data_IF_272478384341
#
_entry.id   IF_272478384341
#
_cell.length_a   1.000
_cell.length_b   1.000
_cell.length_c   1.000
_cell.angle_alpha   90.00
_cell.angle_beta   90.00
_cell.angle_gamma   90.00
#
_symmetry.space_group_name_H-M   'P 1'
#
loop_
_entity.id
_entity.type
_entity.pdbx_description
1 polymer ?
#
# COMPACT_ATOMS: atom_id res chain seq x y z
N UNK A 1 -22.82 20.45 -23.11
CA UNK A 1 -21.69 19.48 -23.74
C UNK A 1 -22.05 18.83 -23.27
N UNK A 2 -22.32 17.61 -24.35
CA UNK A 2 -22.52 15.90 -23.55
C UNK A 2 -21.46 15.23 -23.78
N UNK A 3 -21.16 13.89 -23.44
CA UNK A 3 -19.98 13.17 -23.65
C UNK A 3 -20.34 12.70 -24.85
N UNK A 4 -18.35 12.58 -25.74
CA UNK A 4 -18.25 12.17 -26.75
C UNK A 4 -18.97 10.81 -26.80
N UNK A 5 -19.40 10.45 -27.99
CA UNK A 5 -20.13 9.24 -28.25
C UNK A 5 -18.96 8.63 -28.74
N UNK A 6 -18.91 6.79 -27.96
CA UNK A 6 -17.37 6.23 -27.93
C UNK A 6 -16.74 5.70 -26.93
N UNK A 7 -16.89 6.57 -25.82
CA UNK A 7 -16.57 6.37 -24.70
C UNK A 7 -16.80 5.29 -23.95
N UNK A 8 -15.84 4.45 -23.60
CA UNK A 8 -16.19 2.81 -22.92
C UNK A 8 -16.81 3.05 -21.77
N UNK A 9 -18.28 2.91 -21.80
CA UNK A 9 -19.04 3.29 -20.63
C UNK A 9 -18.56 1.78 -19.69
N UNK A 10 -18.58 2.50 -18.33
CA UNK A 10 -18.20 1.53 -17.16
C UNK A 10 -19.32 0.47 -16.74
N UNK A 11 -19.32 -0.71 -17.34
CA UNK A 11 -20.37 -1.65 -16.68
C UNK A 11 -19.78 -2.11 -15.27
N UNK A 12 -20.57 -1.78 -14.18
CA UNK A 12 -20.09 -2.78 -12.97
C UNK A 12 -20.46 -4.10 -13.01
N UNK A 13 -21.77 -4.30 -13.57
CA UNK A 13 -22.34 -5.68 -13.79
C UNK A 13 -21.60 -6.74 -14.13
N UNK A 14 -20.27 -6.76 -14.71
CA UNK A 14 -19.68 -7.38 -15.27
C UNK A 14 -17.96 -8.18 -14.32
N UNK A 15 -18.51 -7.51 -12.70
CA UNK A 15 -17.46 -7.41 -12.20
C UNK A 15 -18.24 -8.86 -11.32
N UNK A 16 -17.52 -10.13 -11.59
CA UNK A 16 -17.90 -11.23 -10.27
C UNK A 16 -18.65 -11.83 -10.25
N UNK A 17 -19.52 -12.55 -11.53
CA UNK A 17 -20.62 -13.56 -11.16
C UNK A 17 -19.77 -14.73 -11.04
N UNK A 18 -18.41 -15.75 -10.89
CA UNK A 18 -17.75 -16.35 -10.60
C UNK A 18 -16.73 -16.27 -9.46
N UNK A 19 -17.03 -15.51 -8.46
CA UNK A 19 -16.29 -14.93 -7.92
C UNK A 19 -16.38 -16.15 -6.47
N UNK A 20 -15.88 -17.03 -7.10
CA UNK A 20 -15.02 -18.03 -5.71
C UNK A 20 -14.09 -17.45 -5.41
N UNK A 21 -13.70 -16.89 -4.40
CA UNK A 21 -12.54 -16.38 -3.85
C UNK A 21 -11.59 -17.67 -3.98
N UNK A 22 -10.49 -17.89 -4.45
CA UNK A 22 -9.75 -18.77 -3.61
C UNK A 22 -9.19 -18.54 -2.68
N UNK A 23 -8.71 -19.31 -1.56
CA UNK A 23 -8.17 -18.72 -0.27
C UNK A 23 -7.12 -18.07 -0.60
N UNK A 24 -6.87 -16.93 0.72
CA UNK A 24 -5.92 -16.51 0.40
C UNK A 24 -4.46 -16.96 0.42
N UNK A 25 -3.02 -16.58 -0.41
CA UNK A 25 -2.30 -16.50 0.35
C UNK A 25 -1.95 -15.40 1.26
N UNK A 26 -0.99 -16.39 2.44
CA UNK A 26 -1.49 -15.88 3.69
C UNK A 26 0.24 -15.71 3.85
N UNK A 27 0.76 -14.40 4.54
CA UNK A 27 2.08 -14.53 4.88
C UNK A 27 2.11 -13.18 6.23
N UNK A 28 2.82 -14.02 7.31
CA UNK A 28 2.73 -13.20 8.74
C UNK A 28 4.59 -12.82 8.63
N UNK A 29 4.47 -11.06 8.71
CA UNK A 29 5.90 -10.78 8.51
C UNK A 29 6.24 -10.07 10.27
N UNK A 30 7.28 -10.89 10.74
CA UNK A 30 7.28 -10.58 12.11
C UNK A 30 8.17 -8.83 12.21
N UNK A 31 7.20 -8.05 13.59
CA UNK A 31 8.11 -7.31 13.28
C UNK A 31 9.12 -6.52 14.74
N UNK A 32 10.05 -6.49 14.45
CA UNK A 32 11.41 -6.42 14.91
C UNK A 32 11.59 -4.67 15.72
N UNK A 33 10.33 -3.84 15.11
CA UNK A 33 9.94 -2.60 15.84
C UNK A 33 8.33 -2.38 15.59
N UNK A 34 7.82 -1.08 16.09
CA UNK A 34 6.65 -0.89 15.74
C UNK A 34 6.80 -0.73 14.62
N UNK A 35 5.15 -0.73 14.30
CA UNK A 35 4.50 0.01 12.73
C UNK A 35 3.51 0.65 13.06
N UNK A 36 3.43 1.97 12.30
CA UNK A 36 2.08 2.59 12.41
C UNK A 36 2.51 2.55 10.75
N UNK A 37 0.68 1.66 10.49
CA UNK A 37 0.20 1.08 8.99
C UNK A 37 0.10 2.15 8.64
N UNK A 38 -1.51 3.23 9.13
CA UNK A 38 -1.80 4.23 8.57
C UNK A 38 -0.60 5.24 8.16
N UNK A 39 -0.07 5.64 9.12
CA UNK A 39 0.81 6.44 8.77
C UNK A 39 2.05 6.33 8.05
N UNK A 40 2.29 5.34 7.67
CA UNK A 40 3.46 5.07 6.77
C UNK A 40 2.82 4.76 5.59
N UNK A 41 1.17 4.16 5.27
CA UNK A 41 0.89 3.82 3.96
C UNK A 41 0.06 5.70 3.19
N UNK A 42 -0.22 6.38 4.27
CA UNK A 42 -0.84 7.70 4.22
C UNK A 42 -0.53 8.33 3.06
N UNK A 43 1.09 8.64 2.34
CA UNK A 43 1.84 8.78 1.45
C UNK A 43 1.03 8.69 0.24
N UNK A 44 0.86 7.30 0.20
CA UNK A 44 0.37 6.49 -0.94
C UNK A 44 -0.93 6.60 -0.75
N UNK A 45 -1.37 7.11 -0.33
CA UNK A 45 -3.10 7.39 -0.49
C UNK A 45 -3.40 8.75 -1.09
N UNK A 46 -2.40 9.55 -1.48
CA UNK A 46 -2.11 10.64 -2.21
C UNK A 46 -3.56 11.56 -1.42
N UNK A 47 -3.84 11.66 -0.10
CA UNK A 47 -4.77 12.67 -0.09
C UNK A 47 -6.06 11.83 0.20
N UNK A 48 -6.26 10.27 -0.17
CA UNK A 48 -7.49 10.06 -0.40
C UNK A 48 -7.81 9.85 -2.06
N UNK A 49 -7.08 9.92 -2.54
CA UNK A 49 -7.37 9.82 -4.40
C UNK A 49 -7.49 8.75 -4.82
N UNK A 50 -6.26 8.04 -4.22
CA UNK A 50 -6.08 6.69 -5.19
C UNK A 50 -7.22 5.29 -5.00
N UNK A 51 -7.22 5.13 -5.96
CA UNK A 51 -8.57 3.79 -6.16
C UNK A 51 -8.39 2.80 -5.83
N UNK A 52 -6.63 2.89 -6.10
CA UNK A 52 -6.03 0.98 -5.80
C UNK A 52 -5.31 0.73 -4.58
N UNK A 53 -5.31 1.84 -3.26
CA UNK A 53 -4.99 1.94 -1.71
C UNK A 53 -5.94 2.50 -0.79
N UNK A 54 -6.23 1.80 0.40
CA UNK A 54 -7.20 2.35 0.89
C UNK A 54 -6.54 1.64 2.50
N UNK A 55 -6.86 2.55 3.13
CA UNK A 55 -6.41 2.51 4.73
C UNK A 55 -7.95 2.83 5.46
N UNK A 56 -8.36 2.06 6.28
CA UNK A 56 -9.48 2.14 7.32
C UNK A 56 -9.37 1.49 8.50
N UNK A 57 -9.49 1.48 9.28
CA UNK A 57 -9.87 1.26 10.75
C UNK A 57 -9.46 -0.22 11.15
N UNK A 58 -9.58 -0.77 9.69
CA UNK A 58 -9.12 -2.86 9.95
C UNK A 58 -8.19 -3.31 9.13
N UNK A 59 -7.55 -2.33 8.66
CA UNK A 59 -6.20 -2.29 7.85
C UNK A 59 -6.17 -1.70 6.62
N UNK A 60 -5.46 -1.99 5.43
CA UNK A 60 -5.30 -1.34 4.35
C UNK A 60 -4.84 -2.36 3.34
N UNK A 61 -5.94 -1.90 1.89
CA UNK A 61 -5.88 -2.47 1.09
C UNK A 61 -4.67 -2.02 0.21
N UNK A 62 -4.42 -2.74 -0.58
CA UNK A 62 -3.52 -2.37 -2.14
C UNK A 62 -3.68 -3.82 -3.16
N UNK A 63 -4.16 -2.41 -4.32
CA UNK A 63 -3.83 -3.25 -5.24
C UNK A 63 -3.06 -2.81 -6.66
N UNK A 64 -2.23 -4.10 -6.94
CA UNK A 64 -1.23 -3.73 -8.23
C UNK A 64 -1.42 -4.81 -8.90
N UNK A 65 -0.57 -4.59 -10.52
CA UNK A 65 -0.35 -5.33 -11.67
C UNK A 65 1.09 -5.79 -11.03
N UNK A 66 1.08 -7.27 -10.91
CA UNK A 66 2.19 -7.97 -11.50
C UNK A 66 2.72 -8.41 -12.69
N UNK A 67 3.95 -8.85 -13.16
CA UNK A 67 4.38 -9.71 -14.12
C UNK A 67 3.37 -10.69 -14.43
N UNK A 68 2.88 -11.67 -13.06
CA UNK A 68 1.92 -12.83 -13.49
C UNK A 68 0.91 -12.42 -13.24
N UNK A 69 0.23 -11.29 -13.32
CA UNK A 69 -1.36 -11.03 -13.31
C UNK A 69 -1.53 -9.85 -12.28
N UNK A 70 -3.02 -9.51 -12.04
CA UNK A 70 -3.36 -8.35 -11.38
C UNK A 70 -3.65 -9.30 -9.42
N UNK A 71 -3.18 -8.40 -8.77
CA UNK A 71 -2.89 -8.99 -7.63
C UNK A 71 -3.96 -7.89 -6.53
N UNK A 72 -4.32 -8.54 -5.40
CA UNK A 72 -4.83 -7.31 -4.34
C UNK A 72 -4.10 -8.25 -2.77
N UNK A 73 -3.81 -7.36 -2.17
CA UNK A 73 -3.47 -7.37 -0.53
C UNK A 73 -3.79 -6.90 0.49
N UNK A 74 -4.63 -7.68 1.17
CA UNK A 74 -4.80 -6.83 3.07
C UNK A 74 -4.26 -7.03 3.69
N UNK A 75 -3.55 -5.98 4.56
CA UNK A 75 -2.31 -5.81 5.41
C UNK A 75 -3.11 -5.23 6.78
N UNK A 76 -2.46 -6.07 7.77
CA UNK A 76 -3.51 -5.50 9.04
C UNK A 76 -2.63 -6.24 10.06
N UNK A 77 -2.79 -5.47 11.42
CA UNK A 77 -1.82 -4.78 12.54
C UNK A 77 -1.59 -6.29 13.41
N UNK A 78 -0.88 -7.20 13.61
CA UNK A 78 -1.44 -8.52 14.55
C UNK A 78 -0.37 -7.99 16.17
N UNK A 79 0.29 -6.89 16.32
CA UNK A 79 0.98 -6.82 17.27
C UNK A 79 2.07 -6.94 17.23
N UNK A 80 2.85 -8.29 17.54
CA UNK A 80 4.31 -8.36 17.14
C UNK A 80 4.17 -8.41 15.48
N UNK A 81 3.01 -8.92 14.39
CA UNK A 81 3.36 -8.89 13.19
C UNK A 81 2.75 -8.19 12.59
N UNK A 82 2.67 -8.13 11.02
CA UNK A 82 1.78 -7.90 10.37
C UNK A 82 0.95 -9.17 9.65
N UNK A 83 0.12 -9.23 9.74
CA UNK A 83 -0.70 -10.09 8.40
C UNK A 83 -0.92 -9.34 7.14
N UNK A 84 -0.86 -10.17 5.89
CA UNK A 84 -0.95 -10.14 4.70
C UNK A 84 -1.65 -11.09 3.88
N UNK A 85 -3.04 -10.69 3.69
CA UNK A 85 -3.37 -11.98 2.62
C UNK A 85 -3.33 -11.49 1.20
N UNK A 86 -3.02 -12.37 0.10
CA UNK A 86 -3.17 -11.88 -1.02
C UNK A 86 -4.15 -13.03 -2.23
N UNK A 87 -4.65 -12.26 -2.80
CA UNK A 87 -5.73 -12.49 -3.83
C UNK A 87 -5.09 -12.30 -5.57
N UNK A 88 -5.33 -13.21 -6.21
CA UNK A 88 -5.39 -13.32 -7.78
C UNK A 88 -3.77 -13.64 -8.35
N UNK A 89 -3.77 -13.90 -9.71
CA UNK A 89 -2.58 -14.85 -10.39
C UNK A 89 -1.49 -13.97 -9.76
N UNK A 90 -1.25 -12.68 -9.46
CA UNK A 90 -0.01 -11.78 -9.17
C UNK A 90 0.51 -12.14 -7.22
N UNK A 91 -0.42 -12.41 -6.47
CA UNK A 91 -0.43 -13.06 -5.03
C UNK A 91 0.68 -13.41 -4.33
N UNK A 92 1.68 -14.34 -4.97
CA UNK A 92 3.09 -14.60 -4.33
C UNK A 92 3.72 -13.49 -4.68
N UNK A 93 3.73 -12.95 -5.85
CA UNK A 93 4.63 -11.75 -5.80
C UNK A 93 4.30 -10.44 -5.42
N UNK A 94 3.51 -10.03 -5.22
CA UNK A 94 2.63 -8.81 -3.97
C UNK A 94 3.37 -9.09 -2.99
N UNK A 95 3.09 -10.31 -2.34
CA UNK A 95 3.07 -11.07 -0.82
C UNK A 95 4.95 -10.39 -1.18
N UNK A 96 6.03 -10.90 -1.88
CA UNK A 96 6.84 -10.86 -1.55
C UNK A 96 7.53 -9.38 -1.94
N UNK A 97 6.90 -8.08 -2.16
CA UNK A 97 7.07 -6.80 -2.20
C UNK A 97 6.27 -5.94 -0.69
N UNK A 98 5.96 -6.92 -0.01
CA UNK A 98 4.90 -6.16 1.18
C UNK A 98 6.10 -5.87 1.83
N UNK A 99 7.11 -6.45 2.26
CA UNK A 99 8.23 -5.81 3.47
C UNK A 99 8.74 -4.23 2.94
N UNK A 100 9.28 -4.36 1.34
CA UNK A 100 9.18 -2.83 0.94
C UNK A 100 7.97 -1.92 0.59
N UNK A 101 7.03 -2.55 0.64
CA UNK A 101 5.71 -1.56 0.60
C UNK A 101 5.59 -0.67 2.03
N UNK A 102 6.05 -1.64 3.15
CA UNK A 102 5.84 -1.08 4.60
C UNK A 102 6.66 -0.51 5.04
N UNK A 103 7.54 -0.69 4.49
CA UNK A 103 9.34 -0.04 4.84
C UNK A 103 10.12 -1.11 5.80
N UNK A 104 9.60 -2.58 6.14
CA UNK A 104 10.25 -3.32 6.69
C UNK A 104 11.75 -3.88 6.23
N UNK A 105 11.91 -3.27 5.32
CA UNK A 105 13.13 -4.30 4.12
C UNK A 105 14.19 -2.69 4.15
N UNK A 106 13.89 -2.21 5.62
CA UNK A 106 15.23 -0.77 6.46
C UNK A 106 15.13 -0.97 7.60
N UNK A 107 16.36 -0.28 8.62
CA UNK A 107 16.08 -0.36 9.95
C UNK A 107 14.83 1.04 10.22
N UNK A 108 14.47 0.88 11.59
CA UNK A 108 13.41 1.72 11.65
C UNK A 108 14.14 3.04 11.96
N UNK A 109 13.59 4.41 11.40
CA UNK A 109 14.23 5.47 12.21
C UNK A 109 14.90 5.73 13.02
N UNK A 110 14.59 5.23 14.33
CA UNK A 110 14.99 5.09 15.85
C UNK A 110 16.69 4.59 15.15
N UNK A 111 16.71 3.81 14.73
CA UNK A 111 18.28 3.35 14.51
C UNK A 111 19.08 4.19 13.64
N UNK A 112 18.50 4.96 13.14
CA UNK A 112 19.44 6.31 12.18
C UNK A 112 20.20 6.83 13.36
N UNK A 113 21.26 7.34 12.92
CA UNK A 113 21.91 8.90 13.56
C UNK A 113 21.73 9.80 12.82
N UNK A 114 20.84 10.69 13.54
CA UNK A 114 20.58 11.98 13.03
C UNK A 114 20.70 12.92 13.56
N UNK A 115 21.60 13.82 12.91
CA UNK A 115 21.99 15.23 13.91
C UNK A 115 21.23 16.19 13.80
N UNK A 116 20.18 16.03 13.34
CA UNK A 116 19.15 17.55 13.46
C UNK A 116 18.46 17.55 14.59
N UNK A 117 18.05 18.46 15.64
CA UNK A 117 17.44 17.64 16.85
C UNK A 117 15.66 17.62 16.33
N UNK A 118 15.17 18.70 14.78
CA UNK A 118 14.07 18.45 14.80
C UNK A 118 13.45 16.56 14.25
N UNK A 119 14.60 16.18 13.52
CA UNK A 119 14.74 14.69 13.11
C UNK A 119 14.45 13.65 14.56
N UNK A 120 15.36 13.78 15.39
CA UNK A 120 15.49 13.34 16.47
C UNK A 120 13.85 13.35 17.25
N UNK A 121 13.55 14.63 17.79
CA UNK A 121 12.17 15.01 17.91
C UNK A 121 11.20 14.14 17.34
N UNK A 122 10.87 14.08 15.99
CA UNK A 122 9.74 13.57 15.12
C UNK A 122 10.12 11.95 15.40
N UNK A 123 11.12 11.38 14.86
CA UNK A 123 11.42 10.16 15.31
C UNK A 123 11.01 9.65 16.89
N UNK A 124 11.30 9.97 17.27
CA UNK A 124 11.08 10.04 18.98
C UNK A 124 9.17 9.72 19.24
N UNK A 125 8.57 11.09 18.16
CA UNK A 125 7.17 10.74 18.52
C UNK A 125 6.36 9.85 17.63
N UNK A 126 7.21 9.70 16.70
CA UNK A 126 6.26 8.41 15.93
C UNK A 126 7.25 7.17 15.55
N UNK A 127 7.48 6.58 16.55
CA UNK A 127 8.36 5.42 16.16
C UNK A 127 8.03 3.98 15.86
N UNK A 128 6.77 4.04 15.31
CA UNK A 128 5.91 3.28 14.41
C UNK A 128 6.17 3.89 12.98
N UNK A 129 6.39 4.77 12.63
CA UNK A 129 6.77 5.43 11.14
C UNK A 129 7.55 4.82 10.40
N UNK A 130 7.46 4.03 9.39
CA UNK A 130 8.34 3.78 8.31
C UNK A 130 8.44 3.98 6.96
N UNK A 131 9.00 4.23 5.95
CA UNK A 131 9.75 4.56 4.79
C UNK A 131 9.37 3.57 4.23
N UNK A 132 7.94 3.33 3.01
CA UNK A 132 7.79 2.45 1.95
C UNK A 132 7.83 2.62 0.79
N UNK A 133 8.18 1.68 0.02
CA UNK A 133 7.92 2.01 -1.16
C UNK A 133 7.30 0.91 -2.00
N UNK A 134 6.51 1.21 -3.02
CA UNK A 134 5.39 0.87 -3.98
C UNK A 134 6.20 -0.34 -5.37
N UNK A 135 7.72 0.25 -5.69
CA UNK A 135 8.45 -0.14 -6.83
C UNK A 135 8.00 0.38 -8.00
N UNK A 136 6.81 1.48 -8.18
CA UNK A 136 6.03 1.21 -9.08
C UNK A 136 6.36 2.84 -9.51
N UNK A 137 6.61 3.31 -10.53
CA UNK A 137 7.16 4.62 -11.14
C UNK A 137 5.90 5.56 -11.84
N UNK A 138 5.17 4.67 -12.36
CA UNK A 138 4.27 4.90 -13.68
C UNK A 138 2.54 5.80 -12.45
N UNK A 139 2.13 5.06 -11.51
CA UNK A 139 1.28 5.61 -10.36
C UNK A 139 1.65 6.85 -9.59
N UNK A 140 3.47 6.64 -9.29
CA UNK A 140 3.62 8.11 -8.29
C UNK A 140 4.08 9.07 -9.21
N UNK A 141 4.43 9.02 -10.64
CA UNK A 141 4.41 10.11 -11.52
C UNK A 141 2.87 10.91 -11.56
N UNK A 142 2.13 10.51 -12.36
CA UNK A 142 0.75 10.67 -12.65
C UNK A 142 0.13 11.66 -11.25
N UNK A 143 0.08 10.71 -10.37
CA UNK A 143 -0.21 11.06 -8.80
C UNK A 143 0.66 12.80 -8.46
N UNK A 144 2.32 12.66 -8.80
CA UNK A 144 2.91 13.49 -8.56
C UNK A 144 2.68 15.24 -9.49
N UNK A 145 2.18 14.85 -10.95
CA UNK A 145 2.39 15.63 -11.58
C UNK A 145 0.67 16.23 -11.80
N UNK A 146 0.01 15.31 -11.15
CA UNK A 146 -1.31 15.85 -11.11
C UNK A 146 -1.80 17.13 -9.90
N UNK A 147 -0.50 16.74 -8.78
CA UNK A 147 -0.53 17.54 -7.58
C UNK A 147 0.12 18.94 -7.92
N UNK A 148 0.84 18.80 -9.12
CA UNK A 148 1.86 20.39 -9.38
C UNK A 148 0.65 20.97 -9.86
N UNK A 149 -0.73 21.20 -10.54
CA UNK A 149 -1.59 22.11 -10.94
C UNK A 149 -2.98 22.41 -9.93
N UNK A 150 -2.60 22.76 -8.75
CA UNK A 150 -3.62 23.01 -8.23
C UNK A 150 -3.54 24.27 -7.70
#
# INVERSE_FOLDING_TARGET
>A
MGPPAGAPVWHPAAIGRDLHPEPPLDRRLPLSAPLDLPLTLRLMCLWGGTTWMQVDGDGAWYAARTRQGPATVRLTHGGDHLAAEAWGPGAAALLDEVPALVGLDRPPLAALSLDHPVLRDITRRHPGFRVGRSGRLYPRLVSAALAQKV
#
